data_IF_854228354045
#
_entry.id   IF_854228354045
#
_cell.length_a   1.000
_cell.length_b   1.000
_cell.length_c   1.000
_cell.angle_alpha   90.00
_cell.angle_beta   90.00
_cell.angle_gamma   90.00
#
_symmetry.space_group_name_H-M   'P 1'
#
loop_
_entity.id
_entity.type
_entity.pdbx_description
1 polymer ?
#
# COMPACT_ATOMS: atom_id res chain seq x y z
N UNK A 1 -54.73 -11.89 15.32
CA UNK A 1 -54.58 -11.39 14.29
C UNK A 1 -53.62 -10.34 14.40
N UNK A 2 -52.45 -10.13 13.88
CA UNK A 2 -51.69 -10.60 13.11
C UNK A 2 -49.85 -10.68 12.96
N UNK A 3 -49.18 -11.76 13.82
CA UNK A 3 -47.92 -11.49 13.55
C UNK A 3 -47.60 -12.00 11.97
N UNK A 4 -46.85 -10.86 11.33
CA UNK A 4 -45.89 -10.83 9.90
C UNK A 4 -45.49 -9.38 9.71
N UNK A 5 -44.24 -9.08 9.73
CA UNK A 5 -43.31 -8.61 9.60
C UNK A 5 -41.61 -8.39 10.17
N UNK A 6 -41.24 -9.74 10.32
CA UNK A 6 -39.71 -9.35 11.58
C UNK A 6 -38.92 -10.68 10.11
N UNK A 7 -39.69 -10.92 9.06
CA UNK A 7 -38.56 -11.97 8.03
C UNK A 7 -37.81 -11.84 6.88
N UNK A 8 -37.76 -10.59 6.52
CA UNK A 8 -37.49 -10.17 5.16
C UNK A 8 -36.23 -9.27 5.00
N UNK A 9 -35.51 -9.11 6.29
CA UNK A 9 -33.57 -8.94 6.30
C UNK A 9 -32.82 -9.88 6.28
N UNK A 10 -33.13 -11.05 6.40
CA UNK A 10 -32.00 -11.76 7.04
C UNK A 10 -31.70 -12.98 5.18
N UNK A 11 -32.94 -12.73 4.21
CA UNK A 11 -32.67 -13.64 3.24
C UNK A 11 -31.57 -13.00 2.37
N UNK A 12 -31.10 -11.62 2.38
CA UNK A 12 -29.95 -11.51 1.00
C UNK A 12 -28.90 -11.75 1.39
N UNK A 13 -28.24 -11.91 2.59
CA UNK A 13 -26.55 -12.78 2.84
C UNK A 13 -26.47 -13.95 2.05
N UNK A 14 -27.59 -14.64 1.41
CA UNK A 14 -26.99 -15.76 0.65
C UNK A 14 -26.19 -15.53 -0.41
N UNK A 15 -24.82 -14.98 0.09
CA UNK A 15 -24.79 -15.09 -1.19
C UNK A 15 -23.97 -15.99 -2.23
N UNK A 16 -23.29 -16.00 -3.37
CA UNK A 16 -23.37 -16.68 -4.75
C UNK A 16 -21.53 -17.72 -3.59
N UNK A 17 -22.31 -18.89 -3.78
CA UNK A 17 -21.10 -19.84 -3.12
C UNK A 17 -20.38 -19.59 -4.74
N UNK A 18 -19.30 -19.19 -4.43
CA UNK A 18 -17.83 -19.59 -5.24
C UNK A 18 -17.83 -20.96 -5.89
N UNK A 19 -17.77 -21.60 -6.78
CA UNK A 19 -17.40 -23.04 -6.87
C UNK A 19 -15.78 -23.17 -5.93
N UNK A 20 -15.50 -24.24 -5.64
CA UNK A 20 -14.41 -24.50 -5.19
C UNK A 20 -13.01 -24.49 -5.67
N UNK A 21 -13.20 -24.91 -7.04
CA UNK A 21 -12.12 -24.42 -8.15
C UNK A 21 -11.74 -22.98 -8.38
N UNK A 22 -12.88 -22.27 -8.64
CA UNK A 22 -12.76 -20.59 -8.37
C UNK A 22 -12.36 -19.91 -7.66
N UNK A 23 -12.62 -20.20 -6.14
CA UNK A 23 -12.04 -19.80 -4.87
C UNK A 23 -10.76 -20.61 -4.83
N UNK A 24 -10.20 -21.42 -5.24
CA UNK A 24 -8.89 -22.02 -5.41
C UNK A 24 -8.16 -21.45 -6.01
N UNK A 25 -8.38 -20.86 -7.23
CA UNK A 25 -7.39 -20.26 -8.59
C UNK A 25 -7.55 -18.95 -8.05
N UNK A 26 -8.40 -18.26 -7.16
CA UNK A 26 -8.35 -16.86 -6.62
C UNK A 26 -7.01 -16.63 -5.89
N UNK A 27 -7.37 -17.94 -4.87
CA UNK A 27 -6.14 -18.21 -3.45
C UNK A 27 -4.85 -18.35 -4.39
N UNK A 28 -4.51 -19.22 -5.02
CA UNK A 28 -3.42 -19.52 -5.94
C UNK A 28 -2.99 -18.16 -6.49
N UNK A 29 -3.80 -17.98 -7.37
CA UNK A 29 -2.75 -16.24 -8.13
C UNK A 29 -3.12 -14.79 -6.77
N UNK A 30 -3.43 -14.90 -5.76
CA UNK A 30 -3.23 -13.91 -5.19
C UNK A 30 -1.45 -14.66 -4.29
N UNK A 31 -1.93 -15.59 -3.72
CA UNK A 31 -0.73 -16.08 -3.35
C UNK A 31 0.68 -15.73 -4.38
N UNK A 32 0.53 -16.22 -5.42
CA UNK A 32 1.55 -16.02 -6.05
C UNK A 32 2.76 -15.06 -6.29
N UNK A 33 1.13 -14.09 -6.53
CA UNK A 33 1.73 -12.02 -6.89
C UNK A 33 2.10 -11.89 -5.24
N UNK A 34 2.00 -12.44 -4.37
CA UNK A 34 2.51 -12.44 -2.61
C UNK A 34 3.53 -12.69 -2.89
N UNK A 35 4.30 -14.20 -3.09
CA UNK A 35 5.33 -14.07 -3.25
C UNK A 35 6.12 -13.97 -4.00
N UNK A 36 5.74 -13.37 -5.25
CA UNK A 36 6.67 -12.56 -6.32
C UNK A 36 7.09 -11.33 -5.56
N UNK A 37 6.35 -10.78 -5.01
CA UNK A 37 6.13 -9.10 -4.66
C UNK A 37 7.37 -9.27 -3.58
N UNK A 38 6.90 -10.30 -2.19
CA UNK A 38 7.54 -10.48 -1.48
C UNK A 38 9.26 -10.87 -1.13
N UNK A 39 9.55 -11.36 -2.48
CA UNK A 39 10.99 -11.50 -3.39
C UNK A 39 11.66 -9.93 -3.88
N UNK A 40 10.49 -9.90 -4.26
CA UNK A 40 11.21 -8.47 -4.89
C UNK A 40 11.46 -7.38 -4.15
N UNK A 41 10.71 -6.90 -2.87
CA UNK A 41 11.31 -6.80 -1.85
C UNK A 41 11.70 -6.68 -0.76
N UNK A 42 12.12 -7.44 -0.55
CA UNK A 42 13.10 -8.39 0.55
C UNK A 42 14.50 -8.57 0.07
N UNK A 43 14.57 -8.54 -1.57
CA UNK A 43 15.76 -8.44 -2.55
C UNK A 43 16.47 -6.66 -2.44
N UNK A 44 15.36 -5.78 -2.77
CA UNK A 44 15.80 -4.00 -2.66
C UNK A 44 16.29 -4.16 -1.03
N UNK A 45 15.59 -4.68 0.08
CA UNK A 45 15.41 -4.10 1.75
C UNK A 45 17.41 -5.03 1.77
N UNK A 46 17.40 -6.34 1.27
CA UNK A 46 18.97 -6.44 1.13
C UNK A 46 19.90 -5.72 0.67
N UNK A 47 19.46 -5.77 -0.34
CA UNK A 47 20.37 -4.22 -1.12
C UNK A 47 20.93 -2.54 -0.65
N UNK A 48 19.59 -2.41 -0.33
CA UNK A 48 19.82 -1.46 1.09
C UNK A 48 20.53 -1.43 2.10
N UNK A 49 20.29 -2.37 2.88
CA UNK A 49 21.03 -2.72 3.89
C UNK A 49 22.45 -3.57 4.24
N UNK A 50 23.12 -3.98 2.42
CA UNK A 50 23.95 -4.10 2.50
C UNK A 50 25.30 -2.87 1.82
N UNK A 51 24.61 -1.55 1.39
CA UNK A 51 25.65 -0.94 0.89
C UNK A 51 25.39 0.54 1.62
N UNK A 52 26.25 1.02 2.76
CA UNK A 52 26.17 2.28 3.23
C UNK A 52 25.92 3.17 2.73
N UNK A 53 26.26 3.48 1.72
CA UNK A 53 25.87 4.50 0.75
C UNK A 53 24.41 4.84 0.74
N UNK A 54 23.23 4.00 0.57
CA UNK A 54 22.34 4.26 0.81
C UNK A 54 21.97 5.10 1.99
N UNK A 55 22.27 4.73 2.76
CA UNK A 55 21.85 4.94 4.45
C UNK A 55 21.97 6.87 4.41
N UNK A 56 22.95 7.49 3.85
CA UNK A 56 23.66 8.79 3.84
C UNK A 56 22.30 9.66 3.20
N UNK A 57 21.85 9.02 2.04
CA UNK A 57 20.92 9.55 1.45
C UNK A 57 19.75 9.18 1.80
N UNK A 58 19.15 10.81 2.11
CA UNK A 58 17.24 10.95 2.60
C UNK A 58 16.54 10.61 1.25
N UNK A 59 16.73 10.68 0.41
CA UNK A 59 16.09 9.79 -0.86
C UNK A 59 16.31 7.83 -0.56
N UNK A 60 16.67 7.76 -0.53
CA UNK A 60 16.64 5.94 -0.23
C UNK A 60 16.37 5.83 1.07
N UNK A 61 16.50 6.41 1.82
CA UNK A 61 15.50 6.31 3.20
C UNK A 61 14.29 6.53 3.27
N UNK A 62 13.58 7.29 2.55
CA UNK A 62 12.20 7.16 2.38
C UNK A 62 11.51 6.39 1.42
N UNK A 63 11.97 5.69 0.56
CA UNK A 63 11.74 5.47 -0.62
C UNK A 63 11.86 3.61 0.14
N UNK A 64 13.19 3.00 1.19
CA UNK A 64 12.50 1.58 1.42
C UNK A 64 11.80 1.88 2.40
N UNK A 65 11.66 3.05 3.50
CA UNK A 65 10.74 2.60 4.51
C UNK A 65 9.40 2.75 3.34
N UNK A 66 9.30 2.95 2.10
CA UNK A 66 7.84 3.07 1.62
C UNK A 66 8.06 1.44 0.68
N UNK A 67 8.97 0.94 0.77
CA UNK A 67 8.98 -0.53 0.20
C UNK A 67 8.64 -1.76 1.64
N UNK A 68 9.05 -1.34 2.69
CA UNK A 68 8.79 -1.79 3.66
C UNK A 68 7.09 -1.64 4.07
N UNK A 69 6.86 -0.73 4.32
CA UNK A 69 5.58 -0.51 4.40
C UNK A 69 4.30 -1.22 3.55
N UNK A 70 4.93 -0.85 2.40
CA UNK A 70 4.20 -1.55 1.29
C UNK A 70 3.83 -3.55 1.16
N UNK A 71 4.90 -3.83 2.23
CA UNK A 71 5.54 -5.36 2.02
C UNK A 71 4.82 -5.61 3.14
N UNK A 72 4.72 -4.61 4.15
CA UNK A 72 3.97 -5.27 5.33
C UNK A 72 2.32 -5.68 5.09
N UNK A 73 1.70 -4.02 4.00
CA UNK A 73 0.30 -3.78 4.43
C UNK A 73 0.22 -5.16 3.16
N UNK A 74 1.08 -5.65 2.28
CA UNK A 74 0.44 -6.32 1.27
C UNK A 74 0.78 -7.75 1.83
N UNK A 75 1.65 -8.47 2.52
CA UNK A 75 1.44 -9.74 3.94
C UNK A 75 0.07 -9.10 4.58
N UNK A 76 -0.13 -8.46 4.85
CA UNK A 76 -1.66 -8.25 5.78
C UNK A 76 -2.67 -8.07 5.29
N UNK A 77 -2.67 -7.92 3.64
CA UNK A 77 -4.12 -7.97 3.42
C UNK A 77 -4.00 -9.48 2.66
N UNK A 78 -3.40 -9.97 2.12
CA UNK A 78 -2.76 -11.40 1.34
C UNK A 78 -3.46 -12.04 2.65
N UNK A 79 -3.02 -12.50 4.01
CA UNK A 79 -3.48 -13.15 4.69
C UNK A 79 -4.60 -12.92 5.32
N UNK A 80 -5.17 -11.55 5.66
CA UNK A 80 -6.79 -11.42 5.63
C UNK A 80 -7.64 -12.19 4.93
N UNK A 81 -7.32 -12.02 3.54
CA UNK A 81 -7.64 -12.11 1.94
C UNK A 81 -7.72 -13.90 2.26
N UNK A 82 -6.96 -14.84 2.32
CA UNK A 82 -6.86 -16.13 2.38
C UNK A 82 -7.51 -16.74 3.56
N UNK A 83 -7.31 -16.20 5.29
CA UNK A 83 -7.62 -16.78 6.03
C UNK A 83 -9.73 -16.37 6.00
N UNK A 84 -10.06 -15.16 5.39
CA UNK A 84 -11.67 -15.57 5.13
C UNK A 84 -12.32 -16.00 4.28
N UNK A 85 -10.99 -16.94 3.15
CA UNK A 85 -11.39 -17.93 2.34
C UNK A 85 -11.49 -19.74 3.25
N UNK A 86 -10.36 -19.59 4.05
CA UNK A 86 -10.98 -20.53 5.03
C UNK A 86 -11.44 -20.78 5.98
N UNK A 87 -11.32 -19.42 7.30
CA UNK A 87 -12.07 -19.89 8.23
C UNK A 87 -13.51 -19.15 8.19
N UNK A 88 -14.01 -18.06 6.67
CA UNK A 88 -15.23 -17.77 6.68
C UNK A 88 -15.97 -16.64 8.08
N UNK A 89 -15.14 -17.01 9.34
CA UNK A 89 -15.20 -16.17 10.11
C UNK A 89 -14.21 -15.97 10.99
N UNK A 90 -13.90 -14.56 11.65
CA UNK A 90 -12.58 -14.73 12.23
C UNK A 90 -12.91 -13.74 13.31
N UNK A 91 -12.50 -13.73 14.44
CA UNK A 91 -13.10 -13.13 15.79
C UNK A 91 -12.98 -11.72 15.59
N UNK A 92 -13.88 -10.83 15.60
CA UNK A 92 -13.95 -9.45 15.53
C UNK A 92 -12.67 -8.74 15.98
N UNK A 93 -11.79 -9.06 17.00
CA UNK A 93 -10.77 -8.24 18.25
C UNK A 93 -9.73 -8.58 16.82
N UNK A 94 -9.29 -9.89 16.41
CA UNK A 94 -8.46 -9.54 15.29
C UNK A 94 -8.64 -8.84 14.22
N UNK A 95 -10.25 -8.99 13.95
CA UNK A 95 -10.21 -8.29 12.81
C UNK A 95 -9.86 -6.56 12.59
N UNK A 96 -10.57 -6.37 13.79
CA UNK A 96 -10.38 -4.89 14.20
C UNK A 96 -8.55 -4.47 14.20
N UNK A 97 -7.63 -5.25 14.66
CA UNK A 97 -6.41 -4.73 14.16
C UNK A 97 -6.20 -4.87 13.22
N UNK A 98 -6.38 -6.31 12.63
CA UNK A 98 -6.04 -6.41 10.72
C UNK A 98 -6.16 -5.41 10.13
N UNK A 99 -7.51 -4.89 10.18
CA UNK A 99 -7.94 -3.41 9.34
C UNK A 99 -8.10 -2.31 10.03
N UNK A 100 -7.69 -2.10 10.67
CA UNK A 100 -6.81 -0.91 11.41
C UNK A 100 -5.71 -0.44 10.69
N UNK A 101 -4.33 -1.68 11.08
CA UNK A 101 -3.77 -1.45 10.39
C UNK A 101 -3.21 -1.26 8.57
N UNK A 102 -4.13 -2.19 8.06
CA UNK A 102 -4.31 -1.81 6.56
C UNK A 102 -4.77 -0.54 5.99
N UNK A 103 -6.03 -0.10 6.84
CA UNK A 103 -6.36 1.30 6.82
C UNK A 103 -5.36 2.56 6.90
N UNK A 104 -4.08 2.12 7.92
CA UNK A 104 -2.99 3.41 7.61
C UNK A 104 -2.57 3.65 6.35
N UNK A 105 -2.96 5.11 6.41
CA UNK A 105 -2.33 5.57 4.81
C UNK A 105 -1.29 6.60 4.60
N UNK A 106 0.28 6.08 5.23
CA UNK A 106 1.39 6.36 5.18
C UNK A 106 1.75 6.73 3.77
N UNK A 107 1.48 5.76 2.55
CA UNK A 107 2.08 5.73 1.04
C UNK A 107 2.09 7.07 0.46
N UNK A 108 0.81 7.58 0.17
CA UNK A 108 0.78 9.05 -0.39
C UNK A 108 1.38 9.54 0.81
N UNK A 109 1.91 10.53 1.93
CA UNK A 109 2.33 11.54 2.46
C UNK A 109 3.98 10.78 2.11
N UNK A 110 4.51 9.43 2.20
CA UNK A 110 5.71 9.54 1.63
C UNK A 110 6.15 9.69 0.07
N UNK A 111 4.96 9.70 -0.16
CA UNK A 111 5.41 10.21 -1.98
C UNK A 111 5.23 11.51 -1.69
N UNK A 112 4.43 12.10 -1.29
CA UNK A 112 4.51 13.62 -1.27
C UNK A 112 6.16 14.01 -0.55
N UNK A 113 6.37 13.43 0.17
CA UNK A 113 7.30 13.99 0.63
C UNK A 113 8.48 13.47 -0.27
N UNK A 114 8.82 12.19 -0.87
CA UNK A 114 9.72 12.37 -2.03
C UNK A 114 9.79 13.09 -3.46
N UNK A 115 8.06 13.98 -3.64
CA UNK A 115 8.56 14.71 -4.58
C UNK A 115 8.91 15.93 -3.95
N UNK A 116 8.34 16.48 -2.66
CA UNK A 116 9.01 17.45 -2.04
C UNK A 116 10.78 17.50 -1.77
N UNK A 117 11.54 16.11 -1.99
CA UNK A 117 13.01 16.50 -1.82
C UNK A 117 13.19 16.07 -3.28
N UNK A 118 12.88 16.01 -4.03
CA UNK A 118 12.80 16.20 -5.47
C UNK A 118 12.94 18.00 -5.99
N UNK A 119 12.17 18.69 -5.36
CA UNK A 119 11.40 19.43 -5.51
C UNK A 119 13.16 20.37 -5.00
N UNK A 120 13.55 20.36 -3.78
CA UNK A 120 14.57 20.87 -3.13
C UNK A 120 15.95 20.26 -3.57
N UNK A 121 15.62 19.15 -4.49
CA UNK A 121 17.34 18.74 -4.96
C UNK A 121 17.30 19.64 -6.45
N UNK A 122 16.38 20.17 -6.91
CA UNK A 122 16.50 20.82 -8.59
C UNK A 122 16.54 22.06 -8.26
N UNK A 123 15.42 22.57 -7.58
CA UNK A 123 15.38 23.96 -7.28
C UNK A 123 16.18 24.95 -6.36
N UNK A 124 16.86 24.10 -5.27
CA UNK A 124 17.61 24.77 -4.38
C UNK A 124 19.06 23.93 -4.45
N UNK A 125 20.05 23.79 -5.18
CA UNK A 125 20.65 22.69 -5.01
C UNK A 125 21.82 22.99 -3.93
N UNK A 126 21.54 24.44 -3.68
CA UNK A 126 22.90 24.68 -2.96
C UNK A 126 22.74 24.31 -1.50
N UNK A 127 21.27 24.53 -0.94
CA UNK A 127 20.41 24.50 0.06
C UNK A 127 20.41 22.60 0.25
N UNK A 128 20.79 22.09 -0.71
CA UNK A 128 20.33 20.50 -0.60
C UNK A 128 20.40 19.84 0.95
N UNK A 129 21.88 20.37 0.90
CA UNK A 129 22.59 19.14 1.82
C UNK A 129 22.21 19.66 3.33
N UNK A 130 21.80 21.32 3.49
CA UNK A 130 21.29 21.54 4.61
C UNK A 130 19.94 21.36 4.97
N UNK A 131 19.44 21.61 4.04
CA UNK A 131 17.80 21.37 4.03
C UNK A 131 17.32 19.73 4.07
N UNK A 132 17.75 18.70 3.27
CA UNK A 132 17.44 17.42 3.38
C UNK A 132 18.89 16.42 4.11
N UNK A 133 18.50 16.71 5.18
CA UNK A 133 19.40 15.65 6.02
C UNK A 133 18.79 14.99 6.30
N UNK A 134 19.85 13.38 6.56
CA UNK A 134 19.06 12.26 7.07
C UNK A 134 18.11 12.01 8.48
N UNK A 135 18.98 13.02 9.55
CA UNK A 135 17.89 13.23 10.65
C UNK A 135 16.60 13.69 10.74
N UNK A 136 16.52 15.05 9.85
CA UNK A 136 15.06 15.63 9.30
C UNK A 136 14.33 14.58 8.72
N UNK A 137 14.95 13.63 7.26
CA UNK A 137 14.29 12.67 6.62
C UNK A 137 13.45 11.45 7.61
N UNK A 138 14.51 11.20 9.00
CA UNK A 138 13.92 10.48 10.04
C UNK A 138 12.94 10.90 10.70
N UNK A 139 13.10 12.20 11.20
CA UNK A 139 12.01 12.72 11.71
C UNK A 139 10.43 12.92 10.94
N UNK A 140 10.46 13.39 9.73
CA UNK A 140 9.77 13.92 8.38
C UNK A 140 9.03 12.32 8.34
N UNK A 141 9.58 11.26 8.28
CA UNK A 141 8.97 9.99 8.27
C UNK A 141 8.55 9.41 9.68
N UNK A 142 9.14 9.55 10.54
CA UNK A 142 8.19 9.41 11.81
C UNK A 142 7.29 10.30 12.35
N UNK A 143 6.88 11.74 11.86
CA UNK A 143 5.38 12.45 11.86
C UNK A 143 5.14 12.21 11.07
N UNK A 144 5.21 11.44 9.49
CA UNK A 144 4.04 10.51 8.83
C UNK A 144 3.50 9.60 9.20
N UNK A 145 4.22 8.31 9.76
CA UNK A 145 3.42 7.06 10.57
C UNK A 145 2.96 7.78 11.66
N UNK A 146 3.23 8.26 12.43
CA UNK A 146 1.86 9.17 13.62
C UNK A 146 0.80 9.70 13.45
N UNK A 147 1.02 10.91 11.90
CA UNK A 147 -0.34 11.11 11.69
C UNK A 147 -0.99 10.63 10.99
N UNK A 148 -0.70 9.64 10.20
CA UNK A 148 -1.29 8.69 9.28
C UNK A 148 -2.10 7.12 10.27
N UNK A 149 -1.00 7.33 11.24
CA UNK A 149 -1.75 5.77 12.44
C UNK A 149 -2.99 6.69 13.12
N UNK A 150 -3.23 7.42 13.57
CA UNK A 150 -4.63 8.34 14.40
C UNK A 150 -5.45 8.25 13.95
N UNK A 151 -6.00 7.67 12.77
CA UNK A 151 -7.07 7.69 12.44
C UNK A 151 -7.50 6.22 12.75
N UNK A 152 -7.15 5.35 12.56
CA UNK A 152 -7.20 3.56 12.69
C UNK A 152 -7.28 3.34 14.04
N UNK A 153 -6.44 4.07 14.90
CA UNK A 153 -5.97 4.33 16.56
C UNK A 153 -7.20 4.42 16.81
N UNK A 154 -7.90 5.84 16.85
CA UNK A 154 -9.23 6.40 17.13
C UNK A 154 -10.31 5.66 16.61
N UNK A 155 -9.86 4.62 15.65
CA UNK A 155 -11.62 4.30 15.07
C UNK A 155 -11.77 3.06 15.94
N UNK A 156 -10.05 2.56 16.72
CA UNK A 156 -10.25 1.42 17.62
C UNK A 156 -10.77 1.46 18.88
N UNK A 157 -10.41 2.60 19.62
CA UNK A 157 -11.01 3.29 20.53
C UNK A 157 -12.46 3.51 20.75
N UNK A 158 -13.08 4.16 19.43
CA UNK A 158 -14.28 4.56 19.37
C UNK A 158 -15.15 3.00 19.33
N UNK A 159 -14.62 2.23 18.89
CA UNK A 159 -15.19 0.75 18.63
C UNK A 159 -15.09 0.07 20.43
N UNK A 160 -13.82 0.42 20.99
CA UNK A 160 -13.79 -0.47 22.44
C UNK A 160 -14.50 -0.06 23.44
N UNK A 161 -14.89 1.43 22.77
CA UNK A 161 -15.85 1.99 23.92
C UNK A 161 -17.59 1.72 23.80
N UNK A 162 -17.73 1.81 22.37
CA UNK A 162 -19.02 1.73 22.22
C UNK A 162 -19.91 0.55 21.74
N UNK A 163 -18.64 -0.25 21.32
CA UNK A 163 -19.09 -2.02 21.42
C UNK A 163 -19.35 -2.84 23.07
N UNK A 164 -19.88 -3.85 22.95
CA UNK A 164 -20.14 -4.38 24.35
C UNK A 164 -18.69 -5.88 23.70
N UNK A 165 -18.09 -6.40 24.96
CA UNK A 165 -17.32 -7.35 24.84
C UNK A 165 -17.54 -8.68 24.63
N UNK A 166 -18.66 -8.82 24.48
CA UNK A 166 -19.20 -10.02 23.69
C UNK A 166 -19.03 -10.23 22.51
N UNK A 167 -19.05 -8.69 21.26
CA UNK A 167 -18.79 -8.24 19.85
C UNK A 167 -17.36 -8.91 19.58
N UNK A 168 -16.26 -8.26 20.39
CA UNK A 168 -14.70 -8.67 20.05
C UNK A 168 -14.61 -10.29 20.24
N UNK A 169 -15.33 -11.06 20.69
CA UNK A 169 -15.05 -12.45 20.86
C UNK A 169 -16.36 -13.01 19.79
N UNK A 170 -17.20 -12.42 19.18
CA UNK A 170 -17.91 -12.91 18.24
C UNK A 170 -16.94 -13.19 16.77
N UNK A 171 -17.76 -13.96 15.89
CA UNK A 171 -16.82 -14.62 14.87
C UNK A 171 -17.71 -13.79 13.53
N UNK A 172 -16.99 -12.52 13.27
CA UNK A 172 -17.79 -12.27 12.02
C UNK A 172 -16.74 -11.73 10.60
N UNK A 173 -17.19 -11.43 9.64
CA UNK A 173 -16.55 -10.86 8.19
C UNK A 173 -15.31 -9.70 8.86
N UNK A 174 -14.26 -10.38 8.09
CA UNK A 174 -13.64 -8.76 8.04
C UNK A 174 -13.96 -7.53 7.29
N UNK A 175 -14.78 -6.84 7.39
CA UNK A 175 -14.93 -5.87 6.66
C UNK A 175 -15.03 -4.49 7.27
N UNK A 176 -14.50 -3.24 6.94
CA UNK A 176 -14.20 -1.80 8.04
C UNK A 176 -15.81 -1.70 8.35
N UNK A 177 -16.64 -2.07 7.55
CA UNK A 177 -18.15 -1.13 7.24
C UNK A 177 -18.63 -2.04 8.62
N UNK A 178 -18.01 -3.58 8.62
CA UNK A 178 -19.00 -4.54 10.03
C UNK A 178 -18.39 -4.00 10.96
N UNK A 179 -17.04 -3.65 11.27
CA UNK A 179 -16.29 -3.51 12.31
C UNK A 179 -16.11 -2.03 13.14
N UNK A 180 -16.72 -1.00 11.93
CA UNK A 180 -16.44 0.21 12.80
C UNK A 180 -18.00 0.68 12.11
N UNK A 181 -19.24 0.55 12.97
CA UNK A 181 -20.55 0.49 12.95
C UNK A 181 -20.58 2.38 12.83
N UNK A 182 -20.13 2.86 13.99
CA UNK A 182 -20.13 4.09 14.51
C UNK A 182 -20.26 5.14 13.51
N UNK A 183 -21.39 5.65 13.57
CA UNK A 183 -21.66 6.75 12.17
C UNK A 183 -20.68 8.19 12.33
N UNK A 184 -19.66 8.24 13.68
CA UNK A 184 -19.05 8.98 13.96
C UNK A 184 -17.68 8.66 13.24
N UNK A 185 -17.09 7.54 13.01
CA UNK A 185 -16.21 7.12 12.60
C UNK A 185 -16.36 7.14 11.07
N UNK A 186 -16.82 7.10 10.49
CA UNK A 186 -17.96 7.55 8.98
C UNK A 186 -17.54 9.33 8.79
N UNK A 187 -17.77 10.22 9.95
CA UNK A 187 -17.79 11.25 9.18
C UNK A 187 -16.47 11.68 9.72
N UNK A 188 -15.73 11.33 10.73
CA UNK A 188 -14.31 11.59 10.80
C UNK A 188 -13.15 10.85 10.13
N UNK A 189 -13.31 10.06 9.05
CA UNK A 189 -12.86 9.23 8.50
C UNK A 189 -12.97 10.03 7.12
N UNK A 190 -14.14 10.81 6.87
CA UNK A 190 -14.26 11.83 5.65
C UNK A 190 -13.62 13.08 5.45
N UNK A 191 -14.01 13.58 6.78
CA UNK A 191 -13.25 14.76 7.42
C UNK A 191 -11.65 15.04 6.73
N UNK A 192 -11.28 13.53 7.78
CA UNK A 192 -9.67 13.15 7.27
C UNK A 192 -8.98 13.20 6.16
N UNK A 193 -9.63 12.48 5.51
CA UNK A 193 -9.40 11.79 3.89
C UNK A 193 -9.51 12.83 2.94
N UNK A 194 -10.55 13.43 3.37
CA UNK A 194 -10.94 14.61 2.08
C UNK A 194 -10.00 15.87 2.20
N UNK A 195 -9.42 16.46 3.84
CA UNK A 195 -8.17 17.18 4.24
C UNK A 195 -6.61 17.02 3.55
N UNK A 196 -6.42 15.31 4.09
CA UNK A 196 -5.05 14.50 3.82
C UNK A 196 -4.95 14.77 2.25
N UNK A 197 -6.11 13.96 1.40
CA UNK A 197 -6.06 13.83 -0.02
C UNK A 197 -5.55 15.31 -0.67
N UNK A 198 -6.60 16.14 -0.39
CA UNK A 198 -6.33 17.80 -0.40
C UNK A 198 -4.82 18.10 -0.63
N UNK A 199 -4.48 18.39 0.42
CA UNK A 199 -2.99 18.83 1.04
C UNK A 199 -1.76 17.29 0.51
N UNK A 200 -2.39 16.71 0.36
CA UNK A 200 -0.59 15.42 -0.85
C UNK A 200 -1.28 16.43 -2.72
N UNK A 201 -2.52 16.29 -2.84
CA UNK A 201 -2.60 17.03 -3.98
C UNK A 201 -2.08 17.97 -4.54
N UNK A 202 -2.20 18.65 -3.75
CA UNK A 202 -2.12 20.55 -3.77
C UNK A 202 -0.35 20.48 -3.97
N UNK A 203 0.63 19.39 -2.26
CA UNK A 203 2.07 19.83 -2.73
C UNK A 203 2.77 18.83 -3.67
N UNK A 204 1.77 17.66 -4.44
CA UNK A 204 2.49 17.61 -6.08
C UNK A 204 2.16 18.20 -7.03
N UNK A 205 1.02 18.42 -7.10
CA UNK A 205 0.80 19.75 -8.32
C UNK A 205 1.59 20.72 -8.42
N UNK A 206 1.80 21.35 -7.35
CA UNK A 206 2.57 22.84 -6.78
C UNK A 206 4.15 22.33 -7.01
N UNK A 207 4.87 20.89 -6.49
CA UNK A 207 6.43 20.00 -6.82
C UNK A 207 6.64 20.33 -8.18
N UNK A 208 5.14 19.60 -9.05
CA UNK A 208 5.51 19.33 -9.87
C UNK A 208 5.36 20.65 -11.27
N UNK A 209 4.77 21.48 -11.03
CA UNK A 209 4.31 23.18 -11.56
C UNK A 209 5.91 24.03 -11.24
N UNK A 210 6.71 23.85 -10.29
CA UNK A 210 7.83 24.13 -10.06
C UNK A 210 8.89 23.66 -10.46
N UNK A 211 8.95 22.20 -10.90
CA UNK A 211 10.10 21.70 -11.46
C UNK A 211 9.95 21.75 -12.98
N UNK A 212 9.09 21.89 -13.06
CA UNK A 212 8.71 21.80 -14.49
C UNK A 212 9.48 23.76 -15.14
N UNK A 213 8.61 24.27 -14.31
CA UNK A 213 9.19 25.70 -14.59
C UNK A 213 10.85 26.25 -14.57
N UNK A 214 11.17 25.41 -13.25
CA UNK A 214 12.71 25.61 -12.94
C UNK A 214 13.64 24.72 -14.46
N UNK A 215 12.86 23.14 -14.64
CA UNK A 215 13.73 22.62 -15.92
C UNK A 215 13.40 23.31 -17.16
N UNK A 216 12.29 24.17 -17.59
CA UNK A 216 12.72 25.03 -18.48
C UNK A 216 13.74 26.07 -18.51
N UNK A 217 13.63 26.98 -17.17
CA UNK A 217 14.26 28.12 -17.11
C UNK A 217 15.83 27.92 -17.13
N UNK A 218 16.37 26.76 -16.64
CA UNK A 218 17.63 26.26 -16.86
C UNK A 218 18.35 26.01 -17.92
N UNK A 219 17.70 25.96 -19.27
CA UNK A 219 18.11 25.58 -20.18
C UNK A 219 18.58 24.23 -20.47
N UNK A 220 18.60 23.26 -19.33
CA UNK A 220 18.61 21.99 -19.10
C UNK A 220 18.78 20.77 -20.51
N UNK A 221 19.75 20.39 -20.53
CA UNK A 221 19.76 19.72 -22.29
C UNK A 221 18.00 18.84 -21.82
N UNK A 222 17.59 18.71 -23.08
CA UNK A 222 15.90 18.05 -23.55
C UNK A 222 15.67 16.66 -22.48
N UNK A 223 17.28 16.17 -22.62
CA UNK A 223 17.19 14.68 -22.06
C UNK A 223 17.40 14.97 -20.10
N UNK A 224 17.31 15.99 -19.44
CA UNK A 224 17.66 15.91 -18.10
C UNK A 224 15.99 16.36 -17.77
N UNK A 225 15.85 17.58 -18.49
CA UNK A 225 14.24 18.02 -18.58
C UNK A 225 13.04 16.99 -18.68
N UNK A 226 13.23 15.79 -19.13
CA UNK A 226 12.66 14.61 -20.12
C UNK A 226 12.66 13.92 -18.91
N UNK A 227 13.43 13.38 -18.46
CA UNK A 227 13.91 12.11 -17.18
C UNK A 227 12.91 13.06 -15.67
N UNK A 228 13.02 14.73 -15.42
CA UNK A 228 12.56 14.96 -14.59
C UNK A 228 11.08 14.76 -14.39
N UNK A 229 10.67 15.16 -15.95
CA UNK A 229 9.46 15.32 -16.09
C UNK A 229 9.00 13.52 -15.73
N UNK A 230 9.68 12.71 -16.32
CA UNK A 230 9.03 11.59 -15.91
C UNK A 230 9.26 11.04 -15.02
N UNK A 231 9.81 11.62 -13.86
CA UNK A 231 9.65 11.44 -12.35
C UNK A 231 8.50 11.26 -11.77
N UNK A 232 8.25 12.79 -12.21
CA UNK A 232 6.95 13.32 -11.38
C UNK A 232 5.61 12.89 -12.37
N UNK A 233 5.56 12.48 -13.43
CA UNK A 233 4.29 11.86 -13.60
C UNK A 233 4.28 10.58 -13.29
N UNK A 234 5.45 9.50 -12.94
CA UNK A 234 5.25 7.74 -12.51
C UNK A 234 4.50 8.36 -10.97
N UNK A 235 5.12 8.94 -10.49
CA UNK A 235 4.61 9.82 -8.93
C UNK A 235 3.01 10.12 -8.74
N UNK A 236 2.83 10.90 -9.93
CA UNK A 236 1.34 11.46 -10.08
C UNK A 236 0.48 9.84 -10.61
N UNK A 237 1.22 8.95 -11.75
CA UNK A 237 0.28 7.92 -11.49
C UNK A 237 0.05 7.32 -10.47
N UNK A 238 1.24 6.99 -9.55
CA UNK A 238 1.00 6.19 -8.04
C UNK A 238 0.41 6.59 -7.10
N UNK A 239 0.10 7.97 -7.22
CA UNK A 239 -0.95 8.61 -5.96
C UNK A 239 -2.32 8.65 -6.46
N UNK A 240 -2.83 8.36 -7.99
CA UNK A 240 -3.42 8.43 -8.50
C UNK A 240 -4.19 6.74 -7.93
N UNK A 241 -3.45 6.04 -8.46
CA UNK A 241 -3.77 4.64 -7.86
C UNK A 241 -4.29 4.25 -6.26
N UNK A 242 -3.79 5.61 -5.33
CA UNK A 242 -3.31 5.41 -3.98
C UNK A 242 -5.03 5.94 -3.87
N UNK A 243 -5.19 7.24 -4.49
CA UNK A 243 -6.45 8.17 -4.57
C UNK A 243 -7.72 6.83 -4.75
N UNK A 244 -7.30 6.05 -5.74
CA UNK A 244 -8.55 5.25 -5.83
C UNK A 244 -8.90 4.09 -4.91
N UNK A 245 -8.31 3.92 -4.00
CA UNK A 245 -7.82 3.01 -2.89
C UNK A 245 -9.48 3.71 -1.78
N UNK A 246 -9.50 5.25 -1.82
CA UNK A 246 -10.38 6.10 -1.42
C UNK A 246 -12.18 5.87 -1.80
N UNK A 247 -11.77 5.82 -3.19
CA UNK A 247 -13.22 5.94 -3.55
C UNK A 247 -13.77 4.62 -3.95
N UNK A 248 -12.73 3.43 -4.06
CA UNK A 248 -13.22 1.86 -4.24
C UNK A 248 -14.27 1.48 -2.92
N UNK A 249 -14.39 2.03 -1.56
CA UNK A 249 -15.59 1.17 -0.75
C UNK A 249 -16.56 1.75 -0.93
N UNK A 250 -16.90 2.80 -1.42
CA UNK A 250 -18.50 3.63 -2.14
C UNK A 250 -18.69 2.80 -3.31
N UNK A 251 -17.47 2.86 -3.70
CA UNK A 251 -18.20 2.55 -5.50
C UNK A 251 -18.29 0.89 -5.81
N UNK A 252 -17.34 0.20 -4.40
CA UNK A 252 -17.74 -1.39 -4.10
C UNK A 252 -19.12 -2.01 -3.45
N UNK A 253 -19.50 -1.01 -2.85
CA UNK A 253 -20.73 -1.44 -2.16
C UNK A 253 -21.98 -0.94 -3.19
N UNK A 254 -21.65 0.12 -4.18
CA UNK A 254 -22.50 0.65 -4.91
C UNK A 254 -23.10 -0.51 -6.23
N UNK A 255 -21.79 -1.14 -6.54
CA UNK A 255 -21.92 -2.63 -7.45
C UNK A 255 -22.20 -3.65 -6.87
N UNK A 256 -22.09 -4.04 -5.61
CA UNK A 256 -22.81 -5.30 -5.19
C UNK A 256 -23.67 -4.98 -4.87
N UNK A 257 -24.19 -3.72 -4.79
CA UNK A 257 -26.09 -3.69 -4.96
C UNK A 257 -26.31 -3.36 -5.58
N UNK A 258 -25.89 -3.00 -6.87
CA UNK A 258 -26.34 -3.56 -8.55
C UNK A 258 -26.51 -4.86 -8.93
N UNK A 259 -25.05 -5.47 -8.30
CA UNK A 259 -25.05 -6.98 -9.25
C UNK A 259 -24.54 -7.88 -7.74
N UNK A 260 -25.72 -7.88 -7.18
CA UNK A 260 -25.59 -8.86 -5.96
C UNK A 260 -24.65 -10.52 -6.33
N UNK A 261 -24.54 -10.94 -7.81
CA UNK A 261 -24.68 -11.88 -8.14
C UNK A 261 -22.80 -12.36 -7.99
N UNK A 262 -22.69 -10.82 -8.78
CA UNK A 262 -20.67 -10.88 -8.68
C UNK A 262 -20.03 -10.53 -7.87
N UNK A 263 -20.21 -10.44 -6.61
CA UNK A 263 -20.02 -9.73 -4.69
C UNK A 263 -18.67 -10.52 -4.63
N UNK A 264 -18.90 -11.83 -5.09
CA UNK A 264 -17.59 -12.24 -4.75
C UNK A 264 -16.23 -11.97 -5.87
N UNK A 265 -16.81 -11.53 -6.84
CA UNK A 265 -15.79 -11.06 -8.62
C UNK A 265 -15.53 -9.57 -8.32
N UNK A 266 -16.39 -8.94 -7.84
CA UNK A 266 -16.00 -7.60 -7.77
C UNK A 266 -14.81 -7.06 -6.43
N UNK A 267 -15.54 -7.95 -5.32
CA UNK A 267 -14.10 -8.09 -4.25
C UNK A 267 -12.71 -8.22 -4.32
N UNK A 268 -12.78 -9.65 -5.80
CA UNK A 268 -11.17 -9.73 -5.99
C UNK A 268 -10.81 -8.88 -6.59
N UNK A 269 -11.73 -8.36 -8.27
CA UNK A 269 -10.83 -7.14 -8.94
C UNK A 269 -11.04 -5.99 -8.21
N UNK A 270 -11.59 -5.72 -6.70
CA UNK A 270 -11.33 -4.15 -6.56
C UNK A 270 -9.52 -4.87 -5.36
N UNK A 271 -9.32 -5.75 -5.11
CA UNK A 271 -8.57 -6.26 -4.50
C UNK A 271 -7.26 -6.48 -4.89
N UNK A 272 -7.14 -6.67 -6.31
CA UNK A 272 -5.85 -6.66 -7.16
C UNK A 272 -5.96 -5.03 -7.51
N UNK A 273 -6.64 -4.62 -8.14
CA UNK A 273 -6.85 -3.05 -8.46
C UNK A 273 -5.87 -1.61 -7.66
N UNK A 274 -6.46 -2.52 -6.00
CA UNK A 274 -6.08 -1.36 -5.08
C UNK A 274 -4.86 -1.87 -4.38
N UNK A 275 -5.27 -3.13 -4.33
CA UNK A 275 -3.92 -3.51 -3.08
C UNK A 275 -2.79 -4.16 -3.63
N UNK A 276 -2.31 -4.38 -4.58
CA UNK A 276 -1.86 -5.38 -5.69
C UNK A 276 -0.84 -4.35 -6.11
N UNK A 277 -1.69 -3.58 -7.14
CA UNK A 277 -1.26 -2.61 -8.52
C UNK A 277 -0.45 -1.47 -7.59
N UNK A 278 -0.76 -0.63 -6.61
CA UNK A 278 0.16 0.22 -6.71
C UNK A 278 1.06 -0.59 -5.96
N UNK A 279 1.48 -1.19 -5.06
CA UNK A 279 2.45 -1.69 -4.45
C UNK A 279 3.10 -2.50 -5.84
N UNK A 280 2.87 -2.86 -6.54
CA UNK A 280 3.66 -3.56 -8.00
C UNK A 280 4.21 -2.40 -8.46
N UNK A 281 3.54 -1.18 -8.41
CA UNK A 281 4.36 0.31 -9.03
C UNK A 281 5.60 0.13 -8.50
N UNK A 282 5.47 0.81 -7.22
CA UNK A 282 6.47 0.92 -6.24
C UNK A 282 8.11 0.44 -6.52
N UNK A 283 7.91 -1.20 -6.49
CA UNK A 283 9.43 -1.26 -6.80
C UNK A 283 10.12 -1.55 -8.37
N UNK A 284 8.95 -1.03 -9.51
CA UNK A 284 9.02 -1.13 -10.73
C UNK A 284 9.93 0.19 -10.42
N UNK A 285 9.25 1.34 -10.41
CA UNK A 285 9.36 3.10 -10.70
C UNK A 285 10.57 3.40 -10.07
N UNK A 286 11.08 2.25 -8.60
CA UNK A 286 12.04 3.07 -7.89
C UNK A 286 13.47 2.47 -8.72
N UNK A 287 13.23 0.98 -8.37
CA UNK A 287 14.11 -0.20 -8.72
C UNK A 287 14.73 -0.05 -10.21
N UNK A 288 13.80 0.24 -10.88
CA UNK A 288 14.01 0.61 -12.28
C UNK A 288 14.92 1.50 -12.74
N UNK A 289 14.12 2.70 -12.36
CA UNK A 289 14.66 4.10 -12.79
C UNK A 289 15.69 4.49 -12.15
N UNK A 290 15.85 4.43 -10.53
CA UNK A 290 17.37 4.77 -10.32
C UNK A 290 18.57 4.16 -11.02
N UNK A 291 19.25 5.16 -11.42
CA UNK A 291 20.44 3.81 -12.05
C UNK A 291 21.22 3.37 -11.15
N UNK A 292 21.74 4.03 -9.98
CA UNK A 292 22.86 3.86 -9.18
C UNK A 292 21.88 2.63 -8.12
N UNK A 293 20.56 2.69 -7.80
CA UNK A 293 19.91 1.62 -6.95
C UNK A 293 20.07 0.47 -7.88
N UNK A 294 19.82 0.50 -9.12
CA UNK A 294 19.89 -0.37 -9.89
C UNK A 294 20.90 -1.41 -10.17
N UNK A 295 22.16 -0.54 -10.29
CA UNK A 295 23.26 -1.43 -10.66
C UNK A 295 23.53 -2.08 -9.60
N UNK A 296 23.19 -1.54 -7.91
CA UNK A 296 23.70 -2.34 -6.94
C UNK A 296 22.60 -3.72 -6.72
N UNK A 297 21.46 -3.29 -7.18
CA UNK A 297 20.93 -4.14 -7.03
C UNK A 297 20.63 -5.54 -8.19
N UNK A 298 21.21 -5.22 -9.18
CA UNK A 298 20.93 -6.05 -10.42
C UNK A 298 22.75 -6.99 -10.18
N UNK A 299 23.09 -6.23 -9.33
CA UNK A 299 24.63 -6.92 -9.15
C UNK A 299 24.57 -8.11 -8.05
N UNK A 300 23.24 -7.53 -6.87
CA UNK A 300 23.48 -8.19 -5.84
C UNK A 300 22.26 -9.15 -5.66
N UNK A 301 21.33 -9.44 -7.32
CA UNK A 301 20.18 -10.22 -7.66
C UNK A 301 21.25 -11.53 -8.48
N UNK A 302 22.66 -11.00 -9.10
CA UNK A 302 23.51 -12.02 -9.88
C UNK A 302 24.32 -12.42 -9.00
N UNK A 303 24.36 -12.32 -7.79
CA UNK A 303 25.26 -12.85 -6.74
C UNK A 303 24.73 -13.83 -6.29
N UNK A 304 23.33 -13.98 -5.94
CA UNK A 304 22.01 -14.44 -5.24
C UNK A 304 21.89 -15.77 -6.00
N UNK A 305 21.57 -15.47 -7.34
CA UNK A 305 21.65 -16.44 -8.15
C UNK A 305 22.96 -17.63 -8.80
N UNK A 306 23.86 -17.09 -8.73
CA UNK A 306 24.80 -17.50 -8.97
C UNK A 306 25.20 -18.65 -7.77
N UNK A 307 25.29 -18.05 -6.66
CA UNK A 307 24.96 -19.01 -5.44
C UNK A 307 24.02 -19.89 -5.52
N UNK A 308 22.87 -19.79 -5.92
CA UNK A 308 21.84 -20.61 -5.64
C UNK A 308 22.01 -22.10 -6.95
N UNK A 309 22.52 -21.17 -7.58
CA UNK A 309 23.27 -22.47 -8.32
C UNK A 309 24.27 -22.96 -8.50
N UNK A 310 25.29 -22.74 -7.30
CA UNK A 310 26.46 -23.23 -7.07
C UNK A 310 25.92 -24.04 -5.78
N UNK A 311 24.76 -23.85 -5.27
CA UNK A 311 24.50 -24.72 -3.76
C UNK A 311 23.67 -25.79 -3.99
N UNK A 312 22.66 -25.55 -5.35
CA UNK A 312 22.23 -26.62 -6.28
C UNK A 312 23.04 -27.90 -7.01
N UNK A 313 23.82 -27.58 -7.20
CA UNK A 313 25.04 -28.19 -7.59
C UNK A 313 25.57 -29.70 -6.38
N UNK A 314 26.04 -29.59 -5.23
CA UNK A 314 26.45 -30.67 -4.76
C UNK A 314 25.54 -31.94 -4.53
N UNK A 315 24.16 -31.95 -4.65
CA UNK A 315 23.24 -32.79 -4.10
C UNK A 315 22.84 -33.88 -5.03
N UNK A 316 22.93 -33.70 -6.63
CA UNK A 316 23.21 -34.44 -7.81
C UNK A 316 24.11 -35.60 -7.94
N UNK A 317 25.61 -34.81 -7.02
CA UNK A 317 26.70 -35.89 -6.89
C UNK A 317 26.83 -37.09 -6.03
N UNK A 318 26.13 -37.24 -5.02
CA UNK A 318 26.06 -38.32 -4.14
C UNK A 318 25.06 -39.66 -4.39
N UNK A 319 24.34 -39.65 -5.54
CA UNK A 319 23.98 -40.56 -6.23
C UNK A 319 24.10 -41.45 -8.01
N UNK A 320 25.38 -41.49 -7.26
CA UNK A 320 25.98 -42.90 -8.49
C UNK A 320 26.83 -43.79 -7.07
#
# INVERSE_FOLDING_TARGET
MSNQSSGQTEGAVAGSKDSFSNALTKNIVAMSVWLMLSIINSSMVRTFLRHSIFYENPRYIMFICMVMNDALQLTLVTALYVLSYIFRKIHASVCCLLVAVLTTRSTPLLLAGMALERYIAICFPLHYSQMCTVQRTTVLIGLIFALTSAPPITDLLITLVREPPTFFHSAIFCDHSLLFRDRSIYYKNCVFDGTYLSCVTLTLLYTYCKIMLTAKAASAGLASVKRARNTVLLHGVQLLLCMLAFVVPSLQAALISLFPRLSLEIRYIFFLLVYIIPRFLSPIIYGFRDEMFRKYWKRDLRIVFFLSCCFSKPLLKLKR
#
